data_IF_412390370160
#
_entry.id   IF_412390370160
#
_cell.length_a   1.000
_cell.length_b   1.000
_cell.length_c   1.000
_cell.angle_alpha   90.00
_cell.angle_beta   90.00
_cell.angle_gamma   90.00
#
_symmetry.space_group_name_H-M   'P 1'
#
loop_
_entity.id
_entity.type
_entity.pdbx_description
1 polymer ?
#
# COMPACT_ATOMS: atom_id res chain seq x y z
N UNK A 1 -22.09 -5.56 5.23
CA UNK A 1 -23.40 -4.64 5.26
C UNK A 1 -23.06 -4.15 3.88
N UNK A 2 -24.47 -4.74 3.40
CA UNK A 2 -24.48 -4.90 1.85
C UNK A 2 -24.64 -3.07 0.97
N UNK A 3 -23.69 -2.24 1.66
CA UNK A 3 -24.28 -0.72 1.00
C UNK A 3 -23.37 -0.69 -0.34
N UNK A 4 -24.14 -0.10 -1.71
CA UNK A 4 -23.97 0.54 -2.71
C UNK A 4 -21.96 0.91 -2.64
N UNK A 5 -20.71 0.74 -3.49
CA UNK A 5 -19.61 1.37 -3.01
C UNK A 5 -19.68 2.77 -3.19
N UNK A 6 -20.99 3.54 -4.10
CA UNK A 6 -20.66 4.70 -3.63
C UNK A 6 -21.16 5.53 -2.47
N UNK A 7 -22.08 4.44 -1.62
CA UNK A 7 -22.57 4.55 -0.21
C UNK A 7 -21.68 4.64 0.85
N UNK A 8 -20.56 3.26 0.38
CA UNK A 8 -19.57 3.50 1.59
C UNK A 8 -18.74 4.50 1.32
N UNK A 9 -18.81 4.83 0.53
CA UNK A 9 -17.41 6.11 0.36
C UNK A 9 -18.06 7.54 1.07
N UNK A 10 -19.71 7.38 1.29
CA UNK A 10 -20.35 8.52 2.04
C UNK A 10 -20.70 8.72 3.17
N UNK A 11 -20.31 7.06 3.78
CA UNK A 11 -21.00 7.06 5.42
C UNK A 11 -20.11 7.63 6.26
N UNK A 12 -18.78 7.54 5.91
CA UNK A 12 -18.12 8.79 7.08
C UNK A 12 -18.39 9.88 7.12
N UNK A 13 -18.46 10.58 6.24
CA UNK A 13 -18.87 11.89 6.27
C UNK A 13 -20.20 12.15 6.43
N UNK A 14 -20.78 11.52 6.09
CA UNK A 14 -22.40 11.77 6.47
C UNK A 14 -22.85 11.24 7.89
N UNK A 15 -22.08 10.46 8.93
CA UNK A 15 -22.30 10.35 10.24
C UNK A 15 -21.28 11.54 10.67
N UNK A 16 -20.37 11.76 10.28
CA UNK A 16 -19.52 12.92 10.65
C UNK A 16 -20.55 14.22 11.17
N UNK A 17 -20.93 14.74 9.67
CA UNK A 17 -22.24 16.01 9.38
C UNK A 17 -22.91 15.96 10.16
N UNK A 18 -24.17 14.77 10.53
CA UNK A 18 -24.92 14.38 11.83
C UNK A 18 -24.49 15.04 12.76
N UNK A 19 -23.33 15.09 13.19
CA UNK A 19 -23.13 15.51 14.89
C UNK A 19 -21.85 16.77 14.50
N UNK A 20 -21.48 17.69 13.52
CA UNK A 20 -20.90 18.79 13.72
C UNK A 20 -22.05 19.68 13.73
N UNK A 21 -21.78 20.50 14.38
CA UNK A 21 -22.79 21.96 14.85
C UNK A 21 -22.52 23.19 13.30
N UNK A 22 -23.02 23.89 13.60
CA UNK A 22 -23.09 24.93 12.48
C UNK A 22 -21.71 25.93 12.46
N UNK A 23 -21.43 25.51 13.18
CA UNK A 23 -19.83 26.15 13.25
C UNK A 23 -18.55 25.75 12.94
N UNK A 24 -19.12 24.43 12.40
CA UNK A 24 -17.85 23.25 12.01
C UNK A 24 -17.63 22.50 13.00
N UNK A 25 -18.07 22.33 14.39
CA UNK A 25 -17.32 21.48 15.36
C UNK A 25 -17.86 20.60 15.52
N UNK A 26 -17.02 19.07 15.80
CA UNK A 26 -17.59 17.75 15.60
C UNK A 26 -17.71 17.78 17.46
N UNK A 27 -19.19 17.40 17.59
CA UNK A 27 -19.50 17.64 19.19
C UNK A 27 -19.78 15.94 19.79
N UNK A 28 -20.10 14.93 18.91
CA UNK A 28 -19.75 13.88 19.34
C UNK A 28 -18.23 12.48 18.90
N UNK A 29 -17.92 12.10 20.14
CA UNK A 29 -16.80 11.43 19.34
C UNK A 29 -17.76 10.11 18.91
N UNK A 30 -17.29 9.66 17.66
CA UNK A 30 -17.97 8.32 16.71
C UNK A 30 -17.21 7.16 16.90
N UNK A 31 -17.39 6.19 17.08
CA UNK A 31 -17.28 4.86 16.90
C UNK A 31 -17.88 4.19 16.24
N UNK A 32 -16.61 3.61 15.11
CA UNK A 32 -17.35 2.70 14.04
C UNK A 32 -16.47 1.78 13.68
N UNK A 33 -16.97 0.51 12.99
CA UNK A 33 -16.13 -0.80 12.80
C UNK A 33 -16.29 -0.96 11.48
N UNK A 34 -15.39 -1.16 10.41
CA UNK A 34 -15.97 -1.76 8.95
C UNK A 34 -14.45 -2.42 8.56
N UNK A 35 -15.23 -3.22 7.66
CA UNK A 35 -14.03 -3.98 6.71
C UNK A 35 -14.36 -3.52 4.90
N UNK A 36 -14.68 -2.37 4.76
CA UNK A 36 -14.54 -1.79 3.97
C UNK A 36 -13.76 -0.56 4.06
N UNK A 37 -12.73 -1.07 2.65
CA UNK A 37 -11.48 -0.36 2.08
C UNK A 37 -12.00 1.05 1.92
N UNK A 38 -13.66 1.34 1.26
CA UNK A 38 -13.93 2.74 1.07
C UNK A 38 -14.44 3.68 2.03
N UNK A 39 -14.69 2.80 3.38
CA UNK A 39 -14.66 3.58 4.09
C UNK A 39 -13.70 4.29 5.02
N UNK A 40 -12.60 3.01 4.94
CA UNK A 40 -11.31 2.78 6.08
C UNK A 40 -10.25 4.13 4.81
N UNK A 41 -10.22 4.12 3.88
CA UNK A 41 -9.56 5.14 2.87
C UNK A 41 -10.31 6.66 3.53
N UNK A 42 -11.68 7.05 3.27
CA UNK A 42 -11.82 8.00 3.96
C UNK A 42 -11.54 8.67 5.37
N UNK A 43 -11.76 7.47 6.31
CA UNK A 43 -11.17 7.39 7.37
C UNK A 43 -9.44 7.95 7.83
N UNK A 44 -8.78 7.29 7.08
CA UNK A 44 -7.18 7.72 6.73
C UNK A 44 -7.17 9.19 6.35
N UNK A 45 -7.69 9.44 5.49
CA UNK A 45 -7.61 10.98 5.06
C UNK A 45 -7.77 11.70 5.65
N UNK A 46 -8.59 11.73 7.00
CA UNK A 46 -9.54 12.96 7.66
C UNK A 46 -8.50 12.79 9.34
N UNK A 47 -8.06 14.14 9.48
CA UNK A 47 -7.05 14.21 10.25
C UNK A 47 -7.52 14.67 11.55
N UNK A 48 -8.87 13.83 11.73
CA UNK A 48 -9.83 14.22 12.74
C UNK A 48 -10.38 12.17 13.20
N UNK A 49 -9.36 11.62 12.37
CA UNK A 49 -10.16 10.35 12.66
C UNK A 49 -8.94 9.54 12.78
N UNK A 50 -9.15 8.55 13.77
CA UNK A 50 -7.83 7.81 14.28
C UNK A 50 -8.34 6.05 13.78
N UNK A 51 -7.87 5.16 12.92
CA UNK A 51 -8.30 4.17 12.45
C UNK A 51 -7.47 3.64 13.12
N UNK A 52 -7.45 2.07 13.98
CA UNK A 52 -7.22 1.20 14.61
C UNK A 52 -7.51 0.11 14.09
N UNK A 53 -6.51 -1.08 14.13
CA UNK A 53 -6.59 -2.19 13.73
C UNK A 53 -6.58 -3.53 14.69
N UNK A 54 -7.75 -3.88 14.86
CA UNK A 54 -7.72 -5.12 15.84
C UNK A 54 -7.20 -6.38 15.63
N UNK A 55 -5.93 -7.10 16.18
CA UNK A 55 -5.82 -8.20 15.87
C UNK A 55 -5.71 -9.14 16.99
N UNK A 56 -6.30 -10.50 16.69
CA UNK A 56 -6.29 -11.78 17.52
C UNK A 56 -5.05 -12.50 17.52
N UNK A 57 -4.29 -12.47 18.58
CA UNK A 57 -3.58 -13.38 18.85
C UNK A 57 -3.54 -14.74 19.67
N UNK A 58 -4.07 -15.53 19.61
CA UNK A 58 -4.20 -16.90 20.09
C UNK A 58 -5.73 -16.53 21.38
N UNK A 59 -5.74 -15.59 21.12
CA UNK A 59 -7.38 -15.47 22.63
C UNK A 59 -7.16 -13.89 22.88
N UNK A 60 -5.81 -12.93 22.92
CA UNK A 60 -5.15 -11.90 22.81
C UNK A 60 -5.31 -11.21 21.62
N UNK A 61 -6.71 -10.03 22.11
CA UNK A 61 -6.88 -8.71 20.99
C UNK A 61 -5.62 -7.78 21.34
N UNK A 62 -4.98 -7.55 20.86
CA UNK A 62 -3.89 -6.79 20.10
C UNK A 62 -4.83 -5.12 19.67
N UNK A 63 -4.27 -4.06 20.03
CA UNK A 63 -4.76 -3.03 19.10
C UNK A 63 -3.41 -2.46 18.16
N UNK A 64 -3.90 -1.72 17.00
CA UNK A 64 -2.60 -1.39 15.99
C UNK A 64 -3.54 -0.23 15.53
N UNK A 65 -2.63 1.05 16.12
CA UNK A 65 -3.14 2.64 15.07
C UNK A 65 -2.27 1.90 14.10
N UNK A 66 -3.48 2.49 12.96
CA UNK A 66 -2.88 2.68 11.62
C UNK A 66 -2.76 4.16 11.22
N UNK A 67 -1.36 4.32 10.58
CA UNK A 67 -1.05 5.37 9.99
C UNK A 67 -0.83 5.44 8.77
N UNK A 68 -1.36 6.48 7.84
CA UNK A 68 -1.35 6.05 6.31
C UNK A 68 0.41 6.96 6.17
N UNK A 69 1.30 6.29 5.51
CA UNK A 69 2.65 6.57 5.25
C UNK A 69 3.10 7.67 4.27
N UNK A 70 3.92 8.68 4.02
CA UNK A 70 3.59 9.82 3.24
C UNK A 70 4.14 9.35 1.95
N UNK A 71 4.64 7.25 1.73
CA UNK A 71 5.17 6.85 0.40
C UNK A 71 4.49 7.60 -0.69
N UNK A 72 3.36 7.47 -1.12
CA UNK A 72 1.93 7.73 -1.85
C UNK A 72 1.32 9.44 -1.71
N UNK A 73 1.75 9.94 -2.88
CA UNK A 73 0.98 11.17 -3.33
C UNK A 73 -0.43 11.41 -2.44
N UNK A 74 -1.34 10.22 -2.47
CA UNK A 74 -2.59 10.07 -2.07
C UNK A 74 -2.64 8.63 -1.47
N UNK A 75 -3.40 8.72 -0.87
CA UNK A 75 -3.98 7.04 -0.26
C UNK A 75 -4.60 6.44 -0.81
N UNK A 76 -4.14 4.91 -1.00
CA UNK A 76 -5.42 4.04 -2.14
C UNK A 76 -5.81 3.27 -1.83
N UNK A 77 -6.50 2.45 -2.60
CA UNK A 77 -7.08 1.30 -2.00
C UNK A 77 -6.06 0.09 -1.77
N UNK A 78 -5.20 -0.44 -2.65
CA UNK A 78 -4.28 -1.34 -2.69
C UNK A 78 -3.35 -1.01 -1.18
N UNK A 79 -3.40 0.20 -0.70
CA UNK A 79 -2.48 0.68 0.53
C UNK A 79 -3.10 0.14 1.20
N UNK A 80 -4.31 0.66 1.64
CA UNK A 80 -5.54 0.19 2.80
C UNK A 80 -5.35 -0.64 2.68
N UNK A 81 -5.58 -1.72 1.85
CA UNK A 81 -5.63 -3.26 1.96
C UNK A 81 -4.47 -3.95 2.53
N UNK A 82 -3.50 -3.22 2.20
CA UNK A 82 -2.07 -3.85 2.95
C UNK A 82 -2.02 -3.03 4.39
N UNK A 83 -2.05 -1.93 4.81
CA UNK A 83 -2.48 -1.49 5.81
C UNK A 83 -2.93 -1.95 6.49
N UNK A 84 -4.44 -2.23 6.20
CA UNK A 84 -5.41 -2.85 7.76
C UNK A 84 -5.89 -4.20 6.94
N UNK A 85 -5.36 -4.55 6.28
CA UNK A 85 -6.02 -6.12 5.96
C UNK A 85 -4.56 -7.20 5.82
N UNK A 86 -3.30 -6.32 5.96
CA UNK A 86 -2.06 -7.29 5.56
C UNK A 86 -2.12 -8.01 3.88
N UNK A 87 -2.99 -7.83 3.54
CA UNK A 87 -3.29 -7.63 1.73
C UNK A 87 -2.32 -7.60 1.17
N UNK A 88 -1.27 -8.28 0.57
CA UNK A 88 -0.30 -7.53 -0.43
C UNK A 88 -0.99 -7.89 -2.19
N UNK A 89 -0.83 -6.70 -2.67
CA UNK A 89 -1.34 -6.86 -4.20
C UNK A 89 -0.11 -6.40 -5.15
N UNK A 90 0.15 -6.73 -6.53
CA UNK A 90 0.08 -6.37 -7.41
C UNK A 90 0.52 -4.97 -7.59
N UNK A 91 -1.58 -4.50 -7.21
CA UNK A 91 -1.66 -3.06 -7.51
C UNK A 91 -0.73 -2.37 -6.51
N UNK A 92 -0.71 -2.52 -5.42
CA UNK A 92 -0.01 -2.35 -4.30
C UNK A 92 1.62 -1.47 -4.94
N UNK A 93 2.43 -2.80 -5.37
CA UNK A 93 3.58 -2.96 -5.89
C UNK A 93 3.75 -2.30 -7.03
N UNK A 94 3.00 -2.00 -7.63
CA UNK A 94 3.75 -1.12 -8.81
C UNK A 94 3.06 0.41 -8.68
N UNK A 95 2.20 0.75 -7.40
CA UNK A 95 2.44 1.93 -6.92
C UNK A 95 3.12 2.71 -6.35
N UNK A 96 4.16 1.51 -5.80
CA UNK A 96 5.09 2.03 -4.76
C UNK A 96 6.67 2.02 -5.88
N UNK A 97 6.40 1.21 -7.08
CA UNK A 97 7.61 0.92 -7.71
C UNK A 97 7.64 2.36 -8.72
N UNK A 98 6.27 2.97 -9.34
CA UNK A 98 5.98 3.72 -9.98
C UNK A 98 6.63 5.55 -9.08
N UNK A 99 5.77 5.40 -7.30
CA UNK A 99 6.88 6.54 -6.95
C UNK A 99 8.26 6.48 -6.77
N UNK A 100 8.79 5.42 -7.20
CA UNK A 100 10.20 5.15 -6.55
C UNK A 100 10.99 5.49 -8.16
N UNK A 101 10.59 5.66 -9.33
CA UNK A 101 10.72 5.87 -10.36
C UNK A 101 10.47 7.48 -10.63
N UNK A 102 9.45 8.23 -10.12
CA UNK A 102 9.03 9.39 -10.17
C UNK A 102 9.50 10.50 -9.19
N UNK A 103 9.96 10.01 -7.74
CA UNK A 103 10.41 10.83 -6.78
C UNK A 103 12.10 10.97 -7.79
N UNK A 104 12.71 9.58 -8.10
CA UNK A 104 14.27 10.09 -8.66
C UNK A 104 14.75 10.10 -9.48
N UNK A 105 13.40 10.71 -10.58
CA UNK A 105 13.21 10.75 -12.01
C UNK A 105 14.20 9.65 -12.10
N UNK A 106 13.81 8.60 -12.16
CA UNK A 106 14.70 6.78 -13.19
C UNK A 106 13.18 7.27 -14.36
N UNK A 107 14.13 7.63 -15.72
CA UNK A 107 12.77 7.06 -17.27
C UNK A 107 12.86 5.91 -17.33
N UNK A 108 13.23 4.50 -16.73
CA UNK A 108 13.33 3.36 -17.07
C UNK A 108 13.68 2.25 -16.48
N UNK A 109 12.99 0.98 -16.59
CA UNK A 109 12.91 -0.25 -15.39
C UNK A 109 14.32 -0.39 -15.22
N UNK A 110 14.95 -0.58 -15.58
CA UNK A 110 17.08 -0.57 -15.91
C UNK A 110 17.23 0.21 -15.35
N UNK A 111 16.82 1.55 -14.86
CA UNK A 111 17.40 2.88 -14.44
C UNK A 111 16.21 2.58 -12.71
N UNK A 112 15.73 2.06 -12.91
CA UNK A 112 14.77 1.58 -11.33
C UNK A 112 16.02 0.35 -10.61
N UNK A 113 16.03 -0.48 -11.37
CA UNK A 113 16.63 -1.66 -10.91
C UNK A 113 17.72 -1.43 -10.37
N UNK A 114 18.69 -0.84 -11.04
CA UNK A 114 20.11 -0.16 -10.73
C UNK A 114 20.11 0.53 -9.38
N UNK A 115 18.91 1.36 -9.61
CA UNK A 115 19.10 2.21 -7.84
C UNK A 115 18.60 1.32 -7.11
N UNK A 116 17.58 0.65 -7.23
CA UNK A 116 17.49 -0.18 -5.80
C UNK A 116 18.42 -1.43 -5.48
N UNK A 117 19.28 -1.59 -6.43
CA UNK A 117 20.39 -2.45 -6.26
C UNK A 117 21.57 -2.15 -5.22
N UNK A 118 22.04 -0.62 -5.68
CA UNK A 118 22.57 -0.21 -5.08
C UNK A 118 22.00 0.70 -3.52
N UNK A 119 20.71 0.66 -3.35
CA UNK A 119 20.20 0.98 -2.07
C UNK A 119 20.73 0.99 -1.33
N UNK A 120 20.87 1.50 0.22
CA UNK A 120 21.65 0.70 1.36
C UNK A 120 20.84 -0.08 1.86
N UNK A 121 18.85 -0.43 1.87
CA UNK A 121 18.43 -0.95 2.23
C UNK A 121 18.24 -2.76 1.37
N UNK A 122 19.23 -2.32 0.49
CA UNK A 122 18.99 -3.47 -0.77
C UNK A 122 19.97 -5.03 -0.06
N UNK A 123 19.40 -6.17 0.34
CA UNK A 123 20.17 -7.23 0.53
C UNK A 123 20.22 -8.25 -0.14
N UNK A 124 21.70 -8.78 -0.83
CA UNK A 124 21.40 -9.59 -1.69
C UNK A 124 20.78 -10.88 -1.43
N UNK A 125 20.58 -11.39 -0.06
CA UNK A 125 20.15 -12.62 0.37
C UNK A 125 18.31 -12.58 0.52
N UNK A 126 18.06 -11.40 -0.01
CA UNK A 126 16.71 -11.32 0.37
C UNK A 126 16.03 -10.66 -1.05
N UNK A 127 17.08 -9.82 -1.57
CA UNK A 127 16.03 -9.01 -2.13
C UNK A 127 17.04 -9.18 -3.91
N UNK A 128 17.59 -10.14 -4.06
CA UNK A 128 18.27 -10.08 -5.62
C UNK A 128 17.29 -11.13 -6.14
N UNK A 129 16.86 -11.01 -7.24
CA UNK A 129 16.17 -11.92 -8.07
C UNK A 129 16.95 -11.69 -9.51
N UNK A 130 17.63 -12.30 -10.22
CA UNK A 130 18.44 -11.97 -11.28
C UNK A 130 17.35 -12.34 -12.81
N UNK A 131 17.18 -11.57 -13.71
CA UNK A 131 16.21 -11.53 -14.76
C UNK A 131 16.68 -11.01 -15.74
N UNK A 132 16.05 -11.15 -17.05
CA UNK A 132 16.81 -10.41 -18.47
C UNK A 132 15.58 -10.53 -19.73
N UNK A 133 15.43 -9.51 -20.24
CA UNK A 133 14.99 -9.69 -21.17
C UNK A 133 15.77 -9.30 -22.74
N UNK A 134 15.85 -9.86 -23.56
CA UNK A 134 16.89 -9.49 -24.66
C UNK A 134 18.19 -9.27 -24.16
N UNK A 135 18.64 -8.08 -24.23
CA UNK A 135 19.90 -7.76 -23.86
C UNK A 135 20.21 -7.10 -22.62
N UNK A 136 19.16 -6.66 -21.85
CA UNK A 136 19.09 -6.59 -20.80
C UNK A 136 18.99 -7.26 -19.66
N UNK A 137 19.54 -6.80 -18.10
CA UNK A 137 19.95 -7.79 -16.99
C UNK A 137 18.95 -7.07 -15.97
N UNK A 138 18.22 -7.80 -15.58
CA UNK A 138 17.92 -6.89 -13.81
C UNK A 138 18.22 -7.82 -12.92
N UNK A 139 18.59 -7.17 -11.37
CA UNK A 139 19.35 -7.96 -10.30
C UNK A 139 18.37 -8.01 -9.24
N UNK A 140 17.24 -6.98 -9.20
CA UNK A 140 16.02 -7.05 -8.17
C UNK A 140 15.05 -7.40 -8.03
N UNK A 141 14.52 -8.56 -6.90
CA UNK A 141 13.20 -8.39 -6.79
C UNK A 141 12.11 -7.98 -7.58
N UNK A 142 11.83 -6.63 -7.29
CA UNK A 142 10.93 -5.69 -7.55
C UNK A 142 10.89 -4.59 -8.92
N UNK A 143 12.33 -4.92 -9.83
CA UNK A 143 11.97 -5.12 -11.23
C UNK A 143 11.26 -6.42 -11.60
N UNK A 144 11.96 -7.86 -11.10
CA UNK A 144 11.35 -8.86 -11.75
C UNK A 144 10.25 -9.26 -11.40
N UNK A 145 9.37 -9.03 -10.09
CA UNK A 145 8.15 -8.92 -10.47
C UNK A 145 7.03 -7.53 -11.01
N UNK A 146 7.60 -6.67 -11.22
CA UNK A 146 7.12 -5.69 -12.34
C UNK A 146 6.82 -6.19 -13.27
N UNK A 147 8.21 -6.74 -14.00
CA UNK A 147 7.99 -6.97 -15.24
C UNK A 147 7.07 -8.44 -15.17
N UNK A 148 7.14 -9.58 -14.46
CA UNK A 148 6.47 -10.04 -14.17
C UNK A 148 4.84 -10.21 -14.04
N UNK A 149 4.52 -8.94 -13.66
CA UNK A 149 2.71 -8.29 -13.94
C UNK A 149 2.73 -7.70 -15.45
N UNK A 150 3.54 -6.55 -15.64
CA UNK A 150 2.88 -6.40 -17.12
C UNK A 150 3.49 -7.43 -18.31
N UNK A 151 3.53 -8.42 -17.99
CA UNK A 151 4.08 -9.76 -18.97
C UNK A 151 3.68 -11.11 -18.76
N UNK A 152 2.36 -11.01 -18.27
CA UNK A 152 1.70 -12.40 -18.24
C UNK A 152 2.14 -13.68 -19.20
N UNK A 153 2.49 -13.13 -20.42
CA UNK A 153 2.74 -14.54 -21.24
C UNK A 153 3.92 -15.12 -21.12
N UNK A 154 5.00 -14.60 -20.11
CA UNK A 154 6.21 -15.02 -20.11
C UNK A 154 6.55 -16.23 -19.00
N UNK A 155 5.77 -16.76 -18.17
CA UNK A 155 5.51 -17.67 -17.39
C UNK A 155 6.46 -17.17 -16.17
N UNK A 156 6.92 -16.16 -16.06
CA UNK A 156 7.51 -15.68 -14.64
C UNK A 156 6.30 -15.71 -13.47
N UNK A 157 6.49 -16.34 -12.72
CA UNK A 157 6.17 -16.25 -11.63
C UNK A 157 6.48 -15.91 -10.34
N UNK A 158 5.79 -15.17 -9.23
CA UNK A 158 6.57 -14.77 -7.87
C UNK A 158 5.05 -15.65 -7.08
N UNK A 159 5.79 -15.81 -5.82
CA UNK A 159 4.91 -16.11 -4.26
C UNK A 159 4.43 -14.83 -3.79
N UNK A 160 3.54 -15.12 -2.87
CA UNK A 160 3.20 -13.78 -1.81
C UNK A 160 4.24 -13.40 -1.16
N UNK A 161 5.00 -14.03 -0.93
CA UNK A 161 6.49 -13.78 0.10
C UNK A 161 7.29 -13.26 -0.39
N UNK A 162 7.69 -13.17 -1.97
CA UNK A 162 8.25 -12.68 -3.08
C UNK A 162 7.87 -11.05 -3.28
N UNK A 163 6.22 -11.14 -3.19
CA UNK A 163 5.65 -9.88 -3.54
C UNK A 163 5.40 -9.05 -2.27
N UNK A 164 5.13 -9.79 -1.07
CA UNK A 164 5.95 -8.78 0.24
C UNK A 164 7.06 -8.38 0.29
N UNK A 165 7.80 -9.16 0.13
CA UNK A 165 9.27 -8.85 0.68
C UNK A 165 9.60 -7.79 -0.63
N UNK A 166 9.58 -7.65 -1.78
CA UNK A 166 9.57 -6.40 -3.05
C UNK A 166 8.72 -5.43 -2.33
N UNK A 167 7.95 -5.28 -1.64
CA UNK A 167 6.27 -4.31 -1.44
C UNK A 167 7.40 -3.32 0.06
N UNK A 168 7.93 -4.08 0.94
CA UNK A 168 8.76 -4.24 1.96
C UNK A 168 9.81 -3.23 1.99
N UNK A 169 10.67 -3.77 0.72
CA UNK A 169 11.96 -3.31 0.10
C UNK A 169 11.07 -1.62 0.18
N UNK A 170 10.81 -1.85 -1.48
CA UNK A 170 10.29 -0.48 -1.51
C UNK A 170 9.92 0.41 -0.71
N UNK A 171 9.08 0.04 0.53
CA UNK A 171 8.53 1.26 1.59
C UNK A 171 10.00 1.57 2.27
N UNK A 172 10.97 0.71 2.15
CA UNK A 172 12.25 1.13 2.99
C UNK A 172 12.78 2.23 2.36
N UNK A 173 13.17 2.00 1.06
CA UNK A 173 13.01 2.97 -0.03
C UNK A 173 12.61 4.21 0.29
N UNK A 174 11.39 4.10 0.46
CA UNK A 174 10.55 5.64 0.42
C UNK A 174 10.55 6.26 1.47
N UNK A 175 11.45 5.44 2.61
CA UNK A 175 10.81 6.28 4.27
C UNK A 175 11.89 7.56 4.13
#
# INVERSE_FOLDING_TARGET
MSLHPKWQEKVHSYFKQLFTNDSGIQQNQIFMASHSSAFLKKALMDETSLVVRLINHNGRVAAQRIEHPTYLSDVTFAEVNYLVFDIVSAEYHNQLYCQILNRYNLSKVKACDEYIYHHQSFSSNLHQKISGYGRVQYNTICSYIRNAIDHYDNGHTYTEDELRCSIQLMQEILR
#
